data_IF_265963678098
#
_entry.id   IF_265963678098
#
_cell.length_a   1.000
_cell.length_b   1.000
_cell.length_c   1.000
_cell.angle_alpha   90.00
_cell.angle_beta   90.00
_cell.angle_gamma   90.00
#
_symmetry.space_group_name_H-M   'P 1'
#
loop_
_entity.id
_entity.type
_entity.pdbx_description
1 polymer ?
#
# COMPACT_ATOMS: atom_id res chain seq x y z
N UNK A 1 -11.31 -13.58 -42.19
CA UNK A 1 -12.59 -13.41 -41.10
C UNK A 1 -12.86 -12.10 -40.60
N UNK A 2 -14.10 -12.12 -40.74
CA UNK A 2 -14.48 -10.39 -40.34
C UNK A 2 -14.82 -10.37 -39.06
N UNK A 3 -14.60 -9.04 -38.47
CA UNK A 3 -14.38 -8.68 -37.12
C UNK A 3 -16.00 -8.40 -37.22
N UNK A 4 -16.54 -9.09 -36.06
CA UNK A 4 -17.78 -9.05 -35.91
C UNK A 4 -18.64 -7.56 -35.79
N UNK A 5 -19.37 -6.98 -36.27
CA UNK A 5 -20.45 -5.93 -36.43
C UNK A 5 -21.45 -5.79 -35.19
N UNK A 6 -20.75 -6.76 -33.97
CA UNK A 6 -21.86 -6.55 -32.74
C UNK A 6 -21.78 -5.30 -31.86
N UNK A 7 -22.73 -4.57 -31.87
CA UNK A 7 -23.20 -3.32 -32.41
C UNK A 7 -22.93 -3.14 -30.04
N UNK A 8 -22.39 -2.14 -29.62
CA UNK A 8 -21.94 -1.94 -28.67
C UNK A 8 -22.91 -2.05 -27.72
N UNK A 9 -23.71 -2.73 -27.15
CA UNK A 9 -24.67 -2.60 -25.52
C UNK A 9 -24.62 -1.67 -24.77
N UNK A 10 -25.73 -0.02 -25.57
CA UNK A 10 -25.18 1.06 -24.36
C UNK A 10 -25.95 0.47 -23.31
N UNK A 11 -27.14 -0.30 -23.12
CA UNK A 11 -27.42 -0.70 -21.38
C UNK A 11 -28.90 0.65 -21.49
N UNK A 12 -29.24 0.76 -22.50
CA UNK A 12 -30.44 2.10 -22.51
C UNK A 12 -29.81 3.29 -22.45
N UNK A 13 -28.86 3.76 -22.16
CA UNK A 13 -27.88 4.48 -22.48
C UNK A 13 -27.99 5.29 -23.60
N UNK A 14 -28.43 7.11 -23.82
CA UNK A 14 -28.37 7.66 -25.00
C UNK A 14 -26.88 8.82 -25.04
N UNK A 15 -25.91 7.85 -25.33
CA UNK A 15 -24.61 8.49 -25.36
C UNK A 15 -24.67 9.55 -27.08
N UNK A 16 -23.95 10.55 -26.99
CA UNK A 16 -23.72 11.49 -28.14
C UNK A 16 -23.30 10.83 -29.39
N UNK A 17 -23.56 10.63 -29.90
CA UNK A 17 -22.93 10.42 -31.24
C UNK A 17 -21.59 10.43 -31.72
N UNK A 18 -20.57 11.37 -31.11
CA UNK A 18 -18.96 11.41 -31.25
C UNK A 18 -18.39 10.39 -30.34
N UNK A 19 -19.44 9.94 -29.03
CA UNK A 19 -19.10 8.77 -28.03
C UNK A 19 -19.20 7.41 -28.63
N UNK A 20 -20.34 7.56 -29.49
CA UNK A 20 -20.65 6.32 -29.91
C UNK A 20 -19.38 5.96 -31.01
N UNK A 21 -19.48 7.14 -32.15
CA UNK A 21 -18.17 6.58 -32.81
C UNK A 21 -17.29 6.63 -32.38
N UNK A 22 -16.14 6.96 -31.50
CA UNK A 22 -15.09 6.75 -30.80
C UNK A 22 -14.78 5.56 -30.22
N UNK A 23 -16.09 5.00 -29.59
CA UNK A 23 -16.44 3.46 -28.81
C UNK A 23 -16.21 2.58 -30.63
N UNK A 24 -16.85 2.81 -31.58
CA UNK A 24 -16.92 2.05 -32.39
C UNK A 24 -15.66 1.96 -33.34
N UNK A 25 -14.62 3.16 -33.09
CA UNK A 25 -13.11 3.54 -34.03
C UNK A 25 -12.68 2.54 -32.84
N UNK A 26 -12.57 3.01 -31.59
CA UNK A 26 -11.78 1.77 -30.48
C UNK A 26 -11.99 0.66 -31.26
N UNK A 27 -13.20 -0.21 -30.82
CA UNK A 27 -13.48 -1.53 -31.43
C UNK A 27 -12.72 -2.16 -32.43
N UNK A 28 -12.99 -1.44 -33.46
CA UNK A 28 -12.88 -1.54 -35.07
C UNK A 28 -11.09 -1.22 -34.99
N UNK A 29 -10.93 -0.31 -34.66
CA UNK A 29 -9.21 0.26 -35.51
C UNK A 29 -8.42 -0.59 -34.60
N UNK A 30 -8.09 -0.74 -33.27
CA UNK A 30 -7.94 -1.03 -32.42
C UNK A 30 -7.74 -2.73 -31.76
N UNK A 31 -9.27 -3.25 -32.37
CA UNK A 31 -9.35 -4.89 -31.94
C UNK A 31 -9.49 -4.54 -30.39
N UNK A 32 -10.19 -3.71 -29.90
CA UNK A 32 -10.71 -3.70 -28.64
C UNK A 32 -12.20 -4.62 -28.25
N UNK A 33 -11.84 -5.23 -27.11
CA UNK A 33 -13.44 -5.98 -26.49
C UNK A 33 -13.64 -4.97 -25.86
N UNK A 34 -14.89 -3.68 -26.07
CA UNK A 34 -15.54 -3.16 -25.06
C UNK A 34 -16.68 -3.24 -24.47
N UNK A 35 -16.48 -3.55 -22.67
CA UNK A 35 -17.71 -3.99 -22.50
C UNK A 35 -18.57 -2.57 -21.48
N UNK A 36 -19.27 -2.18 -21.51
CA UNK A 36 -19.95 -1.05 -21.27
C UNK A 36 -20.85 -0.99 -20.13
N UNK A 37 -21.16 -0.73 -19.29
CA UNK A 37 -21.83 -1.18 -17.64
C UNK A 37 -21.67 0.26 -16.55
N UNK A 38 -23.36 0.31 -16.04
CA UNK A 38 -23.05 1.50 -15.27
C UNK A 38 -21.97 1.88 -14.43
N UNK A 39 -21.51 2.97 -14.05
CA UNK A 39 -20.94 3.34 -12.91
C UNK A 39 -20.80 2.32 -11.57
N UNK A 40 -19.86 1.89 -11.30
CA UNK A 40 -19.21 0.92 -10.29
C UNK A 40 -19.52 -0.32 -10.18
N UNK A 41 -20.39 -0.90 -11.05
CA UNK A 41 -19.95 -2.12 -11.65
C UNK A 41 -18.57 -2.50 -12.10
N UNK A 42 -18.16 -4.15 -11.74
CA UNK A 42 -17.16 -4.45 -11.88
C UNK A 42 -16.99 -5.51 -13.29
N UNK A 43 -15.78 -5.80 -13.51
CA UNK A 43 -15.90 -6.28 -14.73
C UNK A 43 -16.32 -5.56 -16.30
N UNK A 44 -15.81 -4.66 -16.84
CA UNK A 44 -15.98 -4.05 -17.50
C UNK A 44 -14.62 -3.18 -17.72
N UNK A 45 -14.25 -1.97 -19.52
CA UNK A 45 -13.63 -1.69 -20.08
C UNK A 45 -13.95 -0.32 -20.37
N UNK A 46 -15.31 0.03 -20.07
CA UNK A 46 -16.01 1.07 -19.89
C UNK A 46 -17.09 1.57 -18.68
N UNK A 47 -16.86 2.46 -17.93
CA UNK A 47 -18.07 3.27 -17.12
C UNK A 47 -19.12 4.33 -18.02
N UNK A 48 -20.55 4.65 -17.91
CA UNK A 48 -20.83 5.16 -18.17
C UNK A 48 -22.17 5.90 -17.02
N UNK A 49 -22.14 7.23 -16.74
CA UNK A 49 -23.13 8.09 -15.97
C UNK A 49 -23.52 9.46 -16.81
N UNK A 50 -24.84 9.38 -16.60
CA UNK A 50 -25.88 10.35 -17.02
C UNK A 50 -25.26 10.50 -18.47
N UNK A 51 -25.47 9.23 -18.87
CA UNK A 51 -25.28 9.34 -20.72
C UNK A 51 -23.74 9.73 -21.39
N UNK A 52 -22.95 9.48 -20.50
CA UNK A 52 -21.57 9.90 -20.96
C UNK A 52 -20.27 9.01 -20.59
N UNK A 53 -19.78 8.43 -21.69
CA UNK A 53 -17.87 7.83 -20.95
C UNK A 53 -17.45 8.56 -20.17
N UNK A 54 -17.45 8.02 -19.13
CA UNK A 54 -16.72 8.45 -17.56
C UNK A 54 -15.86 7.91 -17.57
N UNK A 55 -15.08 6.65 -17.73
CA UNK A 55 -14.56 6.40 -17.58
C UNK A 55 -13.84 4.82 -18.89
N UNK A 56 -12.90 4.68 -18.76
CA UNK A 56 -12.30 3.61 -19.84
C UNK A 56 -10.99 3.33 -19.62
N UNK A 57 -10.92 1.97 -19.94
CA UNK A 57 -10.08 0.80 -19.43
C UNK A 57 -9.11 0.15 -20.66
N UNK A 58 -8.06 0.53 -20.50
CA UNK A 58 -7.08 -0.33 -21.77
C UNK A 58 -6.25 -1.15 -21.46
N UNK A 59 -6.18 -1.90 -20.34
CA UNK A 59 -5.26 -3.05 -20.14
C UNK A 59 -4.56 -3.96 -20.82
N UNK A 60 -3.54 -3.86 -20.72
CA UNK A 60 -3.08 -5.19 -21.55
C UNK A 60 -3.34 -5.25 -23.18
N UNK A 61 -3.33 -4.14 -23.93
CA UNK A 61 -4.01 -4.04 -25.21
C UNK A 61 -2.70 -3.59 -26.46
N UNK A 62 -1.36 -3.51 -25.85
CA UNK A 62 -0.10 -3.56 -26.91
C UNK A 62 -0.23 -2.07 -27.51
N UNK A 63 -0.89 -1.47 -26.79
CA UNK A 63 -0.29 -0.06 -27.51
C UNK A 63 1.02 0.38 -27.31
N UNK A 64 1.28 0.85 -28.73
CA UNK A 64 2.79 1.85 -28.92
C UNK A 64 1.78 3.42 -28.24
N UNK A 65 1.07 3.50 -29.05
CA UNK A 65 0.29 4.87 -28.98
C UNK A 65 -0.94 5.17 -28.70
N UNK A 66 -1.50 6.35 -27.78
CA UNK A 66 -2.60 6.51 -27.42
C UNK A 66 -3.89 6.75 -28.51
N UNK A 67 -4.58 5.63 -28.64
CA UNK A 67 -5.82 6.04 -29.56
C UNK A 67 -6.63 7.20 -29.87
N UNK A 68 -6.38 8.46 -30.81
CA UNK A 68 -6.93 8.90 -31.25
C UNK A 68 -8.33 9.29 -31.24
N UNK A 69 -9.41 8.14 -31.45
CA UNK A 69 -10.57 8.07 -31.14
C UNK A 69 -10.59 8.80 -29.62
N UNK A 70 -10.15 8.33 -28.48
CA UNK A 70 -10.36 9.28 -27.13
C UNK A 70 -10.16 10.33 -26.86
N UNK A 71 -9.76 11.17 -28.06
CA UNK A 71 -10.19 13.06 -27.90
C UNK A 71 -11.60 13.04 -27.75
N UNK A 72 -12.44 12.35 -28.54
CA UNK A 72 -14.18 12.31 -28.26
C UNK A 72 -14.80 12.13 -26.98
N UNK A 73 -13.82 12.06 -26.12
CA UNK A 73 -14.75 11.29 -24.88
C UNK A 73 -14.52 12.70 -23.99
N UNK A 74 -15.11 13.76 -23.85
CA UNK A 74 -14.96 15.03 -23.18
C UNK A 74 -15.20 14.97 -21.71
N UNK A 75 -16.13 13.82 -21.62
CA UNK A 75 -16.26 13.98 -19.85
C UNK A 75 -15.92 12.60 -18.90
N UNK A 76 -14.96 12.17 -19.89
CA UNK A 76 -13.78 11.35 -19.09
C UNK A 76 -13.07 11.97 -17.84
N UNK A 77 -13.92 10.84 -16.94
CA UNK A 77 -13.06 11.49 -15.46
C UNK A 77 -12.14 10.43 -15.14
N UNK A 78 -12.25 9.26 -15.49
CA UNK A 78 -10.83 8.61 -15.15
C UNK A 78 -10.16 7.58 -17.04
N UNK A 79 -9.11 7.41 -16.64
CA UNK A 79 -8.61 6.70 -17.89
C UNK A 79 -7.67 6.05 -17.71
N UNK A 80 -7.51 4.24 -17.82
CA UNK A 80 -6.38 3.43 -17.06
C UNK A 80 -5.71 3.09 -18.97
N UNK A 81 -4.65 3.29 -18.95
CA UNK A 81 -3.31 2.26 -19.78
C UNK A 81 -2.22 1.54 -19.05
N UNK A 82 -2.54 0.50 -18.11
CA UNK A 82 -1.91 -0.03 -17.49
C UNK A 82 -1.69 -1.40 -18.45
N UNK A 83 -0.10 -1.37 -18.75
CA UNK A 83 0.33 -2.64 -19.16
C UNK A 83 0.74 -2.51 -20.77
N UNK A 84 0.88 -1.30 -21.39
CA UNK A 84 0.73 -1.40 -22.77
C UNK A 84 2.64 -1.33 -22.93
N UNK A 85 2.57 -0.06 -24.29
CA UNK A 85 4.09 0.12 -24.69
C UNK A 85 4.13 1.55 -25.17
N UNK A 86 3.09 2.39 -24.24
CA UNK A 86 3.07 3.74 -24.42
C UNK A 86 4.41 4.32 -23.66
N UNK A 87 4.83 5.25 -24.64
CA UNK A 87 6.19 5.89 -24.21
C UNK A 87 5.87 7.76 -24.36
N UNK A 88 5.21 8.21 -24.89
CA UNK A 88 4.56 9.61 -24.74
C UNK A 88 2.57 9.68 -24.91
N UNK A 89 2.18 11.10 -24.60
CA UNK A 89 0.85 11.17 -24.62
C UNK A 89 0.57 12.13 -25.89
N UNK A 90 0.15 11.99 -26.59
CA UNK A 90 -0.46 13.30 -27.59
C UNK A 90 -1.13 14.67 -26.93
N UNK A 91 -0.55 16.09 -27.50
CA UNK A 91 -1.26 16.67 -27.21
C UNK A 91 -1.97 17.23 -27.01
N UNK A 92 -3.17 17.05 -28.11
CA UNK A 92 -4.59 16.98 -27.50
C UNK A 92 -4.96 16.35 -26.57
N UNK A 93 -4.50 15.66 -25.78
CA UNK A 93 -4.41 14.98 -24.79
C UNK A 93 -5.04 15.86 -22.98
N UNK A 94 -4.43 17.13 -23.46
CA UNK A 94 -5.01 18.38 -22.33
C UNK A 94 -6.47 18.75 -22.78
N UNK A 95 -7.17 18.33 -23.93
CA UNK A 95 -8.44 18.65 -23.85
C UNK A 95 -9.38 17.78 -22.99
N UNK A 96 -8.80 16.83 -22.67
CA UNK A 96 -9.70 15.87 -21.69
C UNK A 96 -9.79 16.63 -19.80
N UNK A 97 -10.36 18.10 -19.86
CA UNK A 97 -10.24 18.77 -18.56
C UNK A 97 -11.09 18.25 -17.74
N UNK A 98 -12.33 16.83 -17.97
CA UNK A 98 -12.74 16.41 -16.80
C UNK A 98 -11.63 15.36 -15.98
N UNK A 99 -10.39 15.16 -16.79
CA UNK A 99 -10.06 14.04 -16.10
C UNK A 99 -9.38 14.23 -14.79
N UNK A 100 -9.41 13.23 -14.15
CA UNK A 100 -9.64 12.96 -12.22
C UNK A 100 -8.30 12.11 -11.81
N UNK A 101 -8.38 11.32 -12.90
CA UNK A 101 -7.33 10.04 -12.63
C UNK A 101 -6.62 9.66 -13.70
N UNK A 102 -5.11 9.49 -14.09
CA UNK A 102 -4.75 8.64 -14.79
C UNK A 102 -3.84 7.06 -14.42
N UNK A 103 -4.37 6.26 -15.13
CA UNK A 103 -3.25 4.79 -15.19
C UNK A 103 -2.17 4.44 -16.05
N UNK A 104 -0.94 4.99 -15.81
CA UNK A 104 -0.07 4.70 -16.89
C UNK A 104 0.78 3.63 -16.52
N UNK A 105 0.31 2.97 -15.52
CA UNK A 105 1.34 1.56 -14.81
C UNK A 105 2.28 0.34 -15.62
N UNK A 106 3.15 0.05 -15.64
CA UNK A 106 3.70 -0.77 -16.99
C UNK A 106 3.61 -0.22 -18.12
N UNK A 107 4.37 0.92 -18.88
CA UNK A 107 4.55 1.20 -19.89
C UNK A 107 5.81 1.82 -19.67
N UNK A 108 6.23 2.54 -20.58
CA UNK A 108 8.12 2.68 -21.43
C UNK A 108 7.91 4.49 -21.19
N UNK A 109 7.41 4.91 -20.48
CA UNK A 109 7.69 6.49 -20.38
C UNK A 109 9.30 6.85 -19.96
N UNK A 110 9.53 7.60 -20.29
CA UNK A 110 11.34 8.37 -19.76
C UNK A 110 11.19 9.16 -19.28
N UNK A 111 10.23 10.21 -19.81
CA UNK A 111 10.32 11.08 -19.35
C UNK A 111 8.98 11.61 -19.06
N UNK A 112 8.26 12.19 -17.66
CA UNK A 112 7.21 12.49 -17.38
C UNK A 112 6.45 13.43 -18.60
N UNK A 113 4.90 13.10 -18.85
CA UNK A 113 4.74 13.61 -19.86
C UNK A 113 3.74 15.04 -19.87
N UNK A 114 4.66 15.90 -20.70
CA UNK A 114 4.25 17.05 -19.95
C UNK A 114 2.95 17.88 -20.33
N UNK A 115 1.93 17.23 -21.02
CA UNK A 115 0.57 17.64 -21.13
C UNK A 115 -0.37 16.95 -20.40
N UNK A 116 -0.18 16.45 -19.56
CA UNK A 116 -0.75 15.76 -18.08
C UNK A 116 -0.68 17.27 -17.19
N UNK A 117 0.28 17.99 -17.21
CA UNK A 117 0.48 19.06 -16.58
C UNK A 117 -0.87 20.07 -16.81
N UNK A 118 -0.95 20.20 -17.92
CA UNK A 118 -2.43 21.40 -18.33
C UNK A 118 -3.32 20.51 -18.14
N UNK A 119 -4.04 19.81 -17.49
CA UNK A 119 -5.38 19.03 -16.86
C UNK A 119 -5.54 19.25 -15.50
N UNK A 120 -6.26 20.16 -15.39
CA UNK A 120 -6.37 21.16 -13.66
C UNK A 120 -7.57 20.19 -12.97
N UNK A 121 -8.24 19.10 -13.41
CA UNK A 121 -8.68 18.68 -12.57
C UNK A 121 -8.31 17.09 -11.63
N UNK A 122 -6.91 17.09 -12.71
CA UNK A 122 -6.09 15.92 -12.28
C UNK A 122 -6.18 15.57 -10.62
N UNK A 123 -6.34 14.71 -10.05
CA UNK A 123 -5.94 14.35 -8.55
C UNK A 123 -4.76 12.98 -7.80
N UNK A 124 -5.35 12.39 -9.22
CA UNK A 124 -4.62 11.23 -9.55
C UNK A 124 -3.36 10.82 -10.47
N UNK A 125 -2.48 10.25 -10.14
CA UNK A 125 -1.40 9.81 -11.58
C UNK A 125 -0.80 8.71 -10.63
N UNK A 126 -0.48 7.55 -11.85
CA UNK A 126 0.08 6.41 -11.53
C UNK A 126 1.31 5.94 -12.48
N UNK A 127 1.92 6.06 -12.56
CA UNK A 127 3.48 5.98 -13.27
C UNK A 127 4.28 4.75 -12.87
N UNK A 128 3.73 3.62 -12.06
CA UNK A 128 4.76 2.38 -11.38
C UNK A 128 4.97 1.58 -12.63
N UNK A 129 6.30 1.03 -12.23
CA UNK A 129 7.13 0.17 -13.62
C UNK A 129 7.07 1.37 -15.05
N UNK A 130 7.93 2.01 -14.50
CA UNK A 130 8.00 2.84 -15.84
C UNK A 130 9.84 3.17 -16.05
N UNK A 131 10.47 4.18 -16.76
CA UNK A 131 11.81 4.55 -16.57
C UNK A 131 11.81 6.30 -16.29
N UNK A 132 11.08 6.86 -15.39
CA UNK A 132 11.03 8.17 -15.40
C UNK A 132 12.30 8.17 -14.35
N UNK A 133 13.05 9.32 -14.47
CA UNK A 133 14.24 10.01 -13.66
C UNK A 133 13.66 11.16 -13.08
N UNK A 134 12.94 12.16 -13.48
CA UNK A 134 12.72 13.42 -13.09
C UNK A 134 11.40 14.19 -13.25
N UNK A 135 10.80 14.99 -12.32
CA UNK A 135 9.21 15.52 -12.26
C UNK A 135 9.33 16.84 -13.17
N UNK A 136 9.30 17.18 -14.17
CA UNK A 136 8.92 19.05 -14.68
C UNK A 136 8.47 19.51 -13.83
N UNK A 137 9.36 20.98 -13.67
CA UNK A 137 8.69 22.03 -12.57
C UNK A 137 7.23 22.97 -12.89
N UNK A 138 6.72 22.16 -13.88
CA UNK A 138 5.44 22.41 -14.54
C UNK A 138 4.13 21.68 -14.18
N UNK A 139 4.57 20.69 -13.25
CA UNK A 139 3.78 19.73 -12.05
C UNK A 139 3.35 21.11 -11.35
N UNK A 140 3.59 21.88 -10.47
CA UNK A 140 2.93 23.48 -10.25
C UNK A 140 1.79 23.37 -10.63
N UNK A 141 1.33 23.15 -11.59
CA UNK A 141 -0.46 23.47 -12.18
C UNK A 141 -1.04 22.46 -11.60
N UNK A 142 -0.46 21.65 -11.65
CA UNK A 142 -1.84 20.74 -10.62
C UNK A 142 -2.15 20.80 -9.51
N UNK A 143 -3.00 21.88 -8.96
CA UNK A 143 -3.65 22.26 -8.27
C UNK A 143 -4.32 21.34 -7.40
N UNK A 144 -4.95 20.48 -8.02
CA UNK A 144 -5.79 19.13 -7.61
C UNK A 144 -5.35 17.89 -7.02
N UNK A 145 -4.06 18.19 -7.74
CA UNK A 145 -3.04 16.61 -7.25
C UNK A 145 -3.07 16.03 -5.71
N UNK A 146 -3.61 15.28 -5.90
CA UNK A 146 -3.40 14.38 -4.59
C UNK A 146 -2.47 12.94 -3.95
N UNK A 147 -2.46 12.60 -5.26
CA UNK A 147 -1.80 10.73 -5.09
C UNK A 147 -1.19 10.81 -6.30
N UNK A 148 0.30 10.59 -6.34
CA UNK A 148 1.46 10.33 -6.97
C UNK A 148 1.89 9.36 -6.87
N UNK A 149 1.86 8.28 -8.24
CA UNK A 149 2.47 6.68 -7.50
C UNK A 149 3.96 6.49 -8.84
N UNK A 150 4.99 7.03 -8.11
CA UNK A 150 6.26 6.91 -9.21
C UNK A 150 7.31 5.26 -8.44
N UNK A 151 6.88 4.07 -7.95
CA UNK A 151 7.44 3.27 -7.73
C UNK A 151 8.25 2.49 -8.70
N UNK A 152 8.95 1.61 -8.71
CA UNK A 152 9.61 0.79 -9.77
C UNK A 152 10.14 2.21 -11.01
N UNK A 153 11.20 3.03 -10.89
CA UNK A 153 10.99 4.07 -11.78
C UNK A 153 12.75 3.95 -11.68
N UNK A 154 13.44 5.35 -12.37
CA UNK A 154 14.41 5.68 -12.43
C UNK A 154 15.52 6.91 -11.14
N UNK A 155 14.26 7.04 -10.42
CA UNK A 155 15.15 8.18 -9.83
C UNK A 155 16.08 7.72 -8.60
N UNK A 156 17.09 8.97 -8.78
CA UNK A 156 18.17 8.60 -8.08
C UNK A 156 18.21 9.53 -6.67
N UNK A 157 17.04 10.38 -7.09
CA UNK A 157 16.81 11.60 -5.82
C UNK A 157 15.42 11.88 -5.64
N UNK A 158 15.01 12.37 -4.26
CA UNK A 158 13.58 12.63 -4.33
C UNK A 158 13.55 14.25 -5.54
N UNK A 159 12.26 13.22 -6.44
CA UNK A 159 11.73 15.05 -6.82
C UNK A 159 11.28 16.26 -6.38
N UNK A 160 11.98 16.65 -6.27
CA UNK A 160 11.58 18.46 -5.04
C UNK A 160 10.63 19.02 -6.20
N UNK A 161 10.75 19.05 -7.08
CA UNK A 161 9.51 19.62 -7.94
C UNK A 161 7.82 19.31 -7.38
N UNK A 162 7.97 17.87 -6.89
CA UNK A 162 6.38 17.55 -6.05
C UNK A 162 6.30 18.88 -4.79
N UNK A 163 7.20 19.31 -4.72
CA UNK A 163 6.99 20.07 -3.01
C UNK A 163 6.23 21.35 -3.74
N UNK A 164 6.03 21.80 -5.01
CA UNK A 164 5.37 22.93 -5.08
C UNK A 164 4.19 22.94 -5.09
N UNK A 165 3.43 21.64 -5.06
CA UNK A 165 1.79 20.87 -4.76
C UNK A 165 1.64 20.85 -3.46
N UNK A 166 1.32 21.73 -2.94
CA UNK A 166 1.03 21.28 -1.40
C UNK A 166 -0.41 20.55 -1.36
N UNK A 167 -1.17 20.37 -1.58
CA UNK A 167 -2.45 19.52 -2.18
C UNK A 167 -2.32 17.72 -2.02
N UNK A 168 -0.69 17.24 -2.78
CA UNK A 168 -0.32 16.14 -2.18
C UNK A 168 -0.63 15.32 -1.17
N UNK A 169 -1.22 14.62 -0.99
CA UNK A 169 -0.96 13.32 0.24
C UNK A 169 -0.87 11.99 0.33
N UNK A 170 -0.34 11.98 -0.76
CA UNK A 170 0.61 10.91 -1.03
C UNK A 170 1.45 10.73 -2.24
N UNK A 171 2.35 10.02 -1.73
CA UNK A 171 3.88 9.74 -2.98
C UNK A 171 4.29 8.33 -2.74
N UNK A 172 4.41 7.82 -3.64
CA UNK A 172 4.76 6.39 -3.91
C UNK A 172 5.95 6.72 -4.08
N UNK A 173 7.11 5.98 -3.85
CA UNK A 173 8.36 6.07 -4.83
C UNK A 173 9.44 4.84 -4.78
N UNK A 174 8.96 4.08 -3.99
CA UNK A 174 9.37 2.75 -3.51
C UNK A 174 10.10 2.37 -4.86
N UNK A 175 10.97 0.83 -4.96
CA UNK A 175 11.73 0.67 -5.87
C UNK A 175 12.39 1.94 -6.67
N UNK A 176 13.29 2.45 -6.30
CA UNK A 176 14.57 3.04 -6.84
C UNK A 176 15.00 3.28 -6.07
N UNK A 177 16.29 4.16 -6.33
CA UNK A 177 17.65 4.37 -6.20
C UNK A 177 18.09 5.64 -5.48
N UNK A 178 16.97 5.88 -4.45
CA UNK A 178 16.77 7.37 -4.02
C UNK A 178 17.89 6.47 -2.43
N UNK A 179 18.83 7.99 -1.97
CA UNK A 179 19.15 8.06 -0.98
C UNK A 179 19.33 8.94 -0.03
N UNK A 180 19.11 10.11 -0.16
CA UNK A 180 18.35 10.80 0.40
C UNK A 180 17.65 11.59 0.28
N UNK A 181 16.80 12.05 1.07
CA UNK A 181 15.58 13.43 0.64
C UNK A 181 16.07 14.78 1.48
N UNK A 182 15.34 15.94 0.67
CA UNK A 182 16.52 17.36 1.42
C UNK A 182 14.71 17.35 2.17
N UNK A 183 15.20 18.90 2.61
CA UNK A 183 14.18 19.86 3.38
C UNK A 183 13.09 19.89 2.72
N UNK A 184 12.93 19.87 1.00
CA UNK A 184 11.79 20.15 0.41
C UNK A 184 10.41 19.45 0.92
N UNK A 185 10.25 18.28 1.68
CA UNK A 185 9.17 17.71 2.08
C UNK A 185 8.51 18.87 3.49
N UNK A 186 9.18 19.95 3.67
CA UNK A 186 8.42 21.04 4.76
C UNK A 186 7.49 21.70 3.60
N UNK A 187 7.46 21.86 2.46
CA UNK A 187 6.20 22.23 1.83
C UNK A 187 4.98 21.54 1.53
N UNK A 188 5.25 20.09 1.60
CA UNK A 188 3.91 19.21 1.80
C UNK A 188 2.92 19.25 2.91
N UNK A 189 2.06 20.36 2.77
CA UNK A 189 1.55 20.36 4.07
C UNK A 189 0.19 19.33 4.54
N UNK A 190 -0.03 18.60 2.61
CA UNK A 190 -1.15 17.59 3.07
C UNK A 190 -0.80 16.36 3.22
N UNK A 191 0.70 16.21 3.20
CA UNK A 191 1.62 14.61 2.73
C UNK A 191 0.93 14.03 4.04
N UNK A 192 0.12 12.98 3.78
CA UNK A 192 0.08 11.59 4.71
C UNK A 192 0.74 10.49 4.73
N UNK A 193 0.90 10.21 3.32
CA UNK A 193 1.48 8.75 2.86
C UNK A 193 3.03 9.00 2.48
N UNK A 194 3.91 8.85 2.71
CA UNK A 194 4.73 8.44 2.09
C UNK A 194 5.35 7.17 1.95
N UNK A 195 5.66 6.44 0.31
CA UNK A 195 6.13 5.06 0.42
C UNK A 195 7.35 5.31 -0.19
N UNK A 196 8.80 4.84 0.56
CA UNK A 196 10.47 4.89 0.04
C UNK A 196 10.70 3.42 0.03
N UNK A 197 10.23 2.09 0.12
CA UNK A 197 10.60 1.19 0.25
C UNK A 197 11.34 0.72 -1.22
N UNK A 198 12.59 -0.48 -1.00
CA UNK A 198 13.38 -0.95 -1.63
C UNK A 198 14.39 0.28 -2.42
N UNK A 199 14.85 1.23 -1.66
CA UNK A 199 15.77 1.96 -1.85
C UNK A 199 17.37 2.04 -1.38
N UNK A 200 18.08 3.15 -1.53
CA UNK A 200 19.18 3.41 -1.42
C UNK A 200 19.18 3.75 0.28
N UNK A 201 18.90 4.01 0.98
CA UNK A 201 18.72 4.52 2.03
C UNK A 201 19.32 3.45 3.35
N UNK A 202 20.80 4.51 3.35
CA UNK A 202 21.69 3.61 4.58
C UNK A 202 21.07 4.53 6.01
N UNK A 203 20.72 5.05 5.92
CA UNK A 203 20.64 6.37 7.25
C UNK A 203 18.68 6.23 7.11
N UNK A 204 18.08 6.56 8.55
CA UNK A 204 16.20 7.48 8.19
C UNK A 204 16.85 8.95 7.56
N UNK A 205 15.63 9.07 6.98
CA UNK A 205 16.28 10.37 5.95
C UNK A 205 15.38 11.22 7.37
N UNK A 206 16.37 12.09 7.38
CA UNK A 206 15.52 12.86 8.76
C UNK A 206 14.94 14.28 8.17
N UNK A 207 15.19 14.82 6.39
CA UNK A 207 13.99 15.71 6.25
C UNK A 207 12.47 15.24 6.02
N UNK A 208 12.98 14.33 6.47
CA UNK A 208 10.83 13.43 6.55
C UNK A 208 10.34 14.07 8.17
N UNK A 209 11.25 14.22 9.02
CA UNK A 209 10.50 15.08 10.17
C UNK A 209 10.22 16.46 9.98
N UNK A 210 10.43 17.05 9.22
CA UNK A 210 10.03 18.32 8.64
C UNK A 210 8.57 18.16 7.79
N UNK A 211 7.98 16.94 7.60
CA UNK A 211 6.49 17.01 6.62
C UNK A 211 5.48 17.13 7.54
N UNK A 212 4.94 17.97 8.16
CA UNK A 212 3.63 18.49 9.35
C UNK A 212 2.36 17.29 9.48
N UNK A 213 2.09 16.56 8.24
CA UNK A 213 1.18 16.19 8.52
C UNK A 213 1.17 14.74 8.40
N UNK A 214 2.31 14.08 8.15
CA UNK A 214 2.77 12.50 8.18
C UNK A 214 2.01 11.55 8.88
N UNK A 215 1.47 10.91 8.25
CA UNK A 215 1.22 9.38 8.90
C UNK A 215 1.10 8.01 8.99
N UNK A 216 1.86 8.05 7.60
CA UNK A 216 2.42 6.46 7.04
C UNK A 216 3.68 7.02 6.69
N UNK A 217 4.88 5.94 6.99
CA UNK A 217 5.88 5.95 6.31
C UNK A 217 6.51 4.64 5.91
N UNK A 218 6.69 4.14 5.08
CA UNK A 218 7.19 3.02 4.37
C UNK A 218 8.98 2.52 3.98
N UNK A 219 9.75 2.27 5.03
CA UNK A 219 11.42 2.53 4.26
C UNK A 219 12.03 0.90 4.30
N UNK A 220 10.79 -0.51 3.96
CA UNK A 220 11.54 -1.39 4.04
C UNK A 220 12.16 -1.69 2.42
N UNK A 221 12.71 -2.69 3.56
CA UNK A 221 13.94 -2.97 2.22
C UNK A 221 14.98 -2.28 1.52
N UNK A 222 15.97 -1.84 2.48
CA UNK A 222 17.01 -0.39 2.44
C UNK A 222 17.88 -1.15 3.45
N UNK A 223 18.73 -0.43 3.72
CA UNK A 223 20.07 -0.24 4.34
C UNK A 223 19.72 0.61 5.66
N UNK A 224 19.35 0.93 6.43
CA UNK A 224 19.32 1.86 7.51
C UNK A 224 19.54 0.95 9.17
N UNK A 225 20.24 1.26 9.54
CA UNK A 225 21.18 0.95 10.50
C UNK A 225 20.84 2.12 11.84
N UNK A 226 20.05 3.29 11.53
CA UNK A 226 19.74 3.94 12.71
C UNK A 226 18.68 4.53 12.32
N UNK A 227 18.12 5.36 13.48
CA UNK A 227 16.88 6.38 13.37
C UNK A 227 17.59 7.64 14.11
N UNK A 228 17.28 8.54 13.85
CA UNK A 228 17.99 9.93 14.77
C UNK A 228 16.82 10.26 15.69
N UNK A 229 16.91 11.17 16.81
CA UNK A 229 16.51 11.39 17.91
C UNK A 229 15.48 12.97 17.24
N UNK A 230 15.58 13.40 16.73
CA UNK A 230 14.47 14.26 15.71
C UNK A 230 13.61 13.38 15.11
N UNK A 231 13.85 12.01 14.81
CA UNK A 231 12.52 11.13 15.06
C UNK A 231 10.76 11.07 16.01
N UNK A 232 11.27 11.79 17.10
CA UNK A 232 10.28 11.96 17.84
C UNK A 232 9.61 13.18 17.75
N UNK A 233 9.71 14.06 16.51
CA UNK A 233 8.94 15.32 16.28
C UNK A 233 7.45 15.12 15.73
N UNK A 234 7.78 13.64 14.91
CA UNK A 234 6.72 12.99 14.17
C UNK A 234 5.49 12.86 14.82
N UNK A 235 5.03 13.50 15.54
CA UNK A 235 3.46 13.24 16.48
C UNK A 235 2.00 12.38 16.19
N UNK A 236 1.92 12.87 14.84
CA UNK A 236 1.04 12.57 13.42
C UNK A 236 1.13 11.28 13.03
N UNK A 237 2.44 10.30 13.20
CA UNK A 237 2.30 9.18 12.54
C UNK A 237 2.06 8.47 13.46
N UNK A 238 1.30 7.78 12.51
CA UNK A 238 0.27 6.11 12.79
C UNK A 238 1.36 4.85 12.16
N UNK A 239 1.77 4.76 11.62
CA UNK A 239 2.94 3.68 10.82
C UNK A 239 3.58 3.77 10.72
N UNK A 240 5.14 3.44 10.66
CA UNK A 240 6.23 3.11 10.64
C UNK A 240 6.84 1.30 10.25
N UNK A 241 7.30 1.58 8.77
CA UNK A 241 7.47 0.12 8.41
C UNK A 241 8.95 0.53 8.12
N UNK A 242 10.19 -0.43 8.37
CA UNK A 242 11.55 -0.62 8.89
C UNK A 242 12.17 -2.11 8.68
N UNK A 243 10.73 -2.73 7.98
CA UNK A 243 11.36 -4.50 7.49
C UNK A 243 12.28 -4.48 6.56
N UNK A 244 13.16 -5.46 6.48
CA UNK A 244 14.49 -6.19 5.79
C UNK A 244 15.07 -4.71 6.00
N UNK A 245 15.87 -4.11 7.47
CA UNK A 245 16.61 -2.42 6.94
C UNK A 245 17.66 -3.41 7.45
N UNK A 246 18.94 -3.46 8.32
CA UNK A 246 20.11 -3.64 9.32
C UNK A 246 19.74 -2.72 10.61
N UNK A 247 18.82 -2.61 11.17
CA UNK A 247 18.65 -2.48 12.78
C UNK A 247 19.41 -3.65 13.30
N UNK A 248 20.51 -2.99 14.01
CA UNK A 248 21.15 -3.97 15.14
C UNK A 248 20.75 -3.83 16.73
N UNK A 249 20.06 -2.98 16.98
CA UNK A 249 19.59 -2.43 17.90
C UNK A 249 17.87 -2.00 17.58
N UNK A 250 17.13 -2.01 19.01
CA UNK A 250 15.99 -1.53 18.90
C UNK A 250 15.87 0.18 18.83
N UNK A 251 15.09 1.42 17.89
CA UNK A 251 15.73 2.35 18.24
C UNK A 251 14.46 3.05 19.62
N UNK A 252 15.21 3.09 20.66
CA UNK A 252 14.32 3.85 21.46
C UNK A 252 13.44 4.72 21.14
N UNK A 253 14.17 5.78 20.28
CA UNK A 253 13.49 7.01 19.72
C UNK A 253 11.74 6.86 19.31
N UNK A 254 11.78 5.72 18.59
CA UNK A 254 10.26 5.37 18.01
C UNK A 254 9.34 4.97 19.32
N UNK A 255 9.47 5.15 20.47
CA UNK A 255 8.89 4.71 21.71
C UNK A 255 8.41 6.16 22.06
N UNK A 256 9.14 7.14 21.66
CA UNK A 256 8.31 8.75 22.16
C UNK A 256 7.39 9.09 21.24
N UNK A 257 6.75 8.69 20.01
CA UNK A 257 5.88 8.77 19.10
C UNK A 257 4.63 7.92 19.25
N UNK A 258 3.93 8.54 20.59
CA UNK A 258 3.13 7.79 21.40
C UNK A 258 1.61 7.52 20.18
N UNK A 259 1.48 8.34 19.20
CA UNK A 259 0.60 8.32 17.98
C UNK A 259 0.74 6.85 17.29
N UNK A 260 1.72 6.07 17.29
CA UNK A 260 1.77 4.89 16.38
C UNK A 260 0.90 3.70 16.81
N UNK A 261 0.12 3.60 16.08
CA UNK A 261 -0.48 2.30 15.97
C UNK A 261 -0.32 1.12 15.06
N UNK A 262 0.62 1.44 13.61
CA UNK A 262 1.33 -0.12 13.34
C UNK A 262 3.09 0.19 13.67
N UNK A 263 4.04 -0.49 13.96
CA UNK A 263 5.00 -0.77 13.88
C UNK A 263 5.62 -1.84 13.09
N UNK A 264 6.42 -2.21 11.92
CA UNK A 264 6.62 -3.10 10.98
C UNK A 264 8.73 -3.27 11.31
N UNK A 265 8.84 -3.89 12.06
CA UNK A 265 10.68 -4.31 12.01
C UNK A 265 10.90 -5.91 11.31
N UNK A 266 9.87 -6.26 11.18
CA UNK A 266 10.47 -7.82 10.18
C UNK A 266 11.80 -7.77 10.11
N UNK A 267 12.43 -8.80 9.99
CA UNK A 267 13.71 -9.07 9.42
C UNK A 267 14.65 -7.96 9.57
N UNK A 268 15.18 -8.02 10.63
CA UNK A 268 16.44 -7.14 11.32
C UNK A 268 17.36 -7.65 12.22
N UNK A 269 17.87 -7.31 13.09
CA UNK A 269 18.87 -8.06 13.86
C UNK A 269 18.88 -7.24 15.30
N UNK A 270 17.35 -6.88 15.62
CA UNK A 270 17.53 -6.61 16.64
C UNK A 270 17.30 -7.76 18.10
N UNK A 271 18.54 -7.78 19.00
CA UNK A 271 18.46 -8.70 20.01
C UNK A 271 17.70 -8.68 21.15
N UNK A 272 16.77 -7.26 21.51
CA UNK A 272 15.98 -6.58 22.24
C UNK A 272 15.23 -5.65 22.21
N UNK A 273 13.74 -5.67 22.79
CA UNK A 273 12.78 -4.54 22.85
C UNK A 273 13.08 -3.76 24.63
N UNK A 274 13.32 -2.23 24.01
CA UNK A 274 13.53 -1.85 25.15
C UNK A 274 11.84 -1.41 26.43
N UNK A 275 12.49 -1.42 27.85
CA UNK A 275 10.90 -1.44 28.36
C UNK A 275 10.24 -0.08 28.03
N UNK A 276 10.60 1.01 27.39
CA UNK A 276 9.97 2.04 27.22
C UNK A 276 8.86 1.34 25.93
N UNK A 277 8.66 0.20 25.52
CA UNK A 277 7.71 0.31 24.67
C UNK A 277 6.58 0.23 24.82
N UNK A 278 6.07 0.11 26.21
CA UNK A 278 4.74 0.48 26.90
C UNK A 278 4.80 1.94 26.53
N UNK A 279 5.12 2.54 26.45
CA UNK A 279 4.95 3.63 25.86
C UNK A 279 3.82 3.92 24.57
N UNK A 280 3.90 3.02 23.98
CA UNK A 280 3.37 3.19 22.83
C UNK A 280 1.64 2.78 22.95
N UNK A 281 0.92 3.40 23.41
CA UNK A 281 -0.49 2.77 24.23
C UNK A 281 -1.16 2.56 22.76
N UNK A 282 -1.34 3.54 21.84
CA UNK A 282 -1.97 3.23 20.38
C UNK A 282 -1.36 2.23 19.98
N UNK A 283 -0.76 1.25 19.39
CA UNK A 283 -0.20 0.35 18.94
C UNK A 283 -1.33 -1.07 18.89
N UNK A 284 -1.66 -0.85 17.37
CA UNK A 284 -2.86 -1.95 17.77
C UNK A 284 -2.17 -3.34 16.38
N UNK A 285 -0.61 -2.90 16.20
CA UNK A 285 -0.15 -4.06 14.92
C UNK A 285 1.20 -3.92 15.59
N UNK A 286 1.80 -4.94 16.11
CA UNK A 286 3.75 -5.05 15.99
C UNK A 286 4.29 -6.17 15.16
N UNK A 287 5.30 -5.81 14.39
CA UNK A 287 5.24 -6.96 13.87
C UNK A 287 7.01 -6.83 14.12
N UNK A 288 7.54 -8.12 14.62
CA UNK A 288 9.02 -7.94 14.49
C UNK A 288 9.26 -9.31 14.53
N UNK A 289 8.87 -10.04 13.32
CA UNK A 289 9.38 -11.22 13.32
C UNK A 289 10.86 -11.36 12.42
N UNK A 290 11.61 -12.13 12.41
CA UNK A 290 12.73 -12.97 11.95
C UNK A 290 13.96 -11.83 12.44
N UNK A 291 14.40 -11.67 13.72
CA UNK A 291 14.83 -10.79 14.45
C UNK A 291 16.12 -11.79 15.35
N UNK A 292 16.52 -11.17 16.22
CA UNK A 292 17.60 -11.71 17.23
C UNK A 292 16.91 -12.11 18.89
N UNK A 293 15.37 -11.87 19.16
CA UNK A 293 14.72 -11.64 20.14
C UNK A 293 15.22 -12.78 21.20
N UNK A 294 15.87 -12.29 22.15
CA UNK A 294 16.05 -13.61 23.49
C UNK A 294 14.71 -13.71 24.38
N UNK A 295 14.43 -12.56 24.81
CA UNK A 295 13.30 -12.25 25.86
C UNK A 295 12.24 -11.45 25.58
N UNK A 296 11.34 -10.89 25.58
CA UNK A 296 10.39 -9.79 25.85
C UNK A 296 10.76 -8.76 27.14
N UNK A 297 10.11 -7.37 27.46
CA UNK A 297 10.32 -6.59 28.47
C UNK A 297 8.84 -6.80 29.18
N UNK A 298 8.78 -6.91 30.20
CA UNK A 298 7.30 -6.86 30.76
C UNK A 298 6.54 -5.83 30.69
N UNK A 299 7.14 -4.51 30.06
CA UNK A 299 6.01 -3.68 29.67
C UNK A 299 5.29 -3.88 28.47
N UNK A 300 5.79 -4.71 27.46
CA UNK A 300 5.13 -5.21 26.64
C UNK A 300 3.42 -5.41 26.85
N UNK A 301 2.98 -6.40 28.29
CA UNK A 301 1.83 -5.92 28.35
C UNK A 301 0.92 -4.72 29.00
N UNK A 302 1.61 -3.89 28.81
CA UNK A 302 1.33 -2.35 28.87
C UNK A 302 0.58 -2.06 27.11
N UNK A 303 0.55 -2.61 26.31
CA UNK A 303 0.22 -2.73 25.26
C UNK A 303 -1.23 -3.27 24.52
N UNK A 304 -2.00 -2.29 25.42
CA UNK A 304 -4.15 -2.46 25.84
C UNK A 304 -4.12 -2.65 24.33
N UNK A 305 -4.12 -2.16 23.62
CA UNK A 305 -4.44 -1.74 22.01
C UNK A 305 -3.91 -2.87 21.05
N UNK A 306 -2.90 -3.51 21.37
CA UNK A 306 -2.24 -4.31 20.67
C UNK A 306 -3.03 -5.46 20.49
N UNK A 307 -3.61 -5.53 18.54
CA UNK A 307 -4.57 -6.77 18.32
C UNK A 307 -3.41 -8.33 17.08
N UNK A 308 -2.53 -7.68 16.90
CA UNK A 308 -1.69 -8.12 16.02
C UNK A 308 -0.27 -8.10 16.55
N UNK A 309 0.62 -9.23 16.98
CA UNK A 309 1.70 -9.29 17.23
C UNK A 309 2.23 -10.18 16.62
N UNK A 310 3.36 -10.39 15.80
CA UNK A 310 4.35 -11.29 15.32
C UNK A 310 5.67 -11.14 16.04
N UNK A 311 6.16 -12.29 16.48
CA UNK A 311 7.68 -12.58 16.94
C UNK A 311 8.13 -13.44 16.44
N UNK A 312 7.54 -14.17 15.26
CA UNK A 312 8.18 -15.42 14.45
C UNK A 312 9.27 -15.62 14.08
N UNK A 313 9.87 -16.56 14.19
CA UNK A 313 11.84 -16.63 13.75
C UNK A 313 12.54 -15.58 14.67
N UNK A 314 12.48 -16.08 15.85
CA UNK A 314 13.41 -14.94 16.70
C UNK A 314 14.03 -16.34 17.74
N UNK A 315 14.77 -16.26 18.88
CA UNK A 315 15.21 -16.84 19.74
C UNK A 315 14.61 -16.88 20.96
N UNK A 316 13.54 -16.78 21.24
CA UNK A 316 12.67 -16.47 22.43
C UNK A 316 12.28 -17.69 23.04
N UNK A 317 12.82 -17.49 24.72
CA UNK A 317 12.67 -18.80 25.27
C UNK A 317 11.58 -18.84 26.49
N UNK A 318 11.33 -17.50 26.60
CA UNK A 318 9.78 -17.36 27.55
C UNK A 318 9.33 -16.39 27.06
N UNK A 319 8.00 -15.93 27.55
CA UNK A 319 7.07 -14.87 27.41
C UNK A 319 6.70 -14.72 28.88
N UNK A 320 6.91 -13.21 28.84
CA UNK A 320 6.74 -12.50 30.26
C UNK A 320 5.13 -12.67 30.80
N UNK A 321 4.90 -12.74 32.08
CA UNK A 321 3.93 -12.72 32.97
C UNK A 321 2.45 -11.74 32.48
N UNK A 322 3.00 -10.28 31.84
CA UNK A 322 2.23 -9.79 32.04
C UNK A 322 1.76 -9.58 30.11
N UNK A 323 2.14 -10.95 29.51
CA UNK A 323 1.18 -10.84 28.29
C UNK A 323 -0.06 -11.32 28.83
N UNK A 324 -0.91 -11.63 29.81
CA UNK A 324 -2.28 -11.43 29.70
C UNK A 324 -2.97 -10.39 29.74
N UNK A 325 -2.11 -9.24 29.97
CA UNK A 325 -2.52 -7.99 29.80
C UNK A 325 -2.77 -7.32 28.75
N UNK A 326 -2.92 -8.19 27.60
CA UNK A 326 -3.17 -7.72 26.48
C UNK A 326 -4.11 -8.49 25.80
N UNK A 327 -5.51 -7.23 26.18
CA UNK A 327 -6.93 -7.62 25.98
C UNK A 327 -7.65 -7.71 24.78
N UNK A 328 -7.04 -6.68 23.78
CA UNK A 328 -7.17 -6.87 22.42
C UNK A 328 -6.64 -7.83 21.30
N UNK A 329 -5.81 -8.63 21.77
CA UNK A 329 -4.45 -9.12 21.48
C UNK A 329 -5.73 -10.30 20.77
N UNK A 330 -5.78 -10.18 19.54
CA UNK A 330 -6.37 -11.40 18.36
C UNK A 330 -5.57 -12.71 17.75
N UNK A 331 -4.58 -12.11 17.25
CA UNK A 331 -3.74 -12.94 16.58
C UNK A 331 -2.14 -13.11 17.24
N UNK A 332 -1.77 -14.15 17.71
CA UNK A 332 -0.45 -13.91 18.14
C UNK A 332 0.90 -15.10 17.57
N UNK A 333 1.35 -14.53 16.95
CA UNK A 333 2.49 -15.75 16.18
C UNK A 333 4.05 -15.90 16.81
N UNK A 334 4.00 -16.94 17.39
CA UNK A 334 5.71 -17.33 18.05
C UNK A 334 6.15 -18.27 17.47
N UNK A 335 5.97 -18.81 16.01
CA UNK A 335 6.49 -19.89 15.08
C UNK A 335 7.95 -19.75 15.50
N UNK A 336 8.75 -20.86 15.26
CA UNK A 336 10.31 -20.78 14.64
C UNK A 336 11.00 -20.24 15.96
N UNK A 337 10.71 -20.03 17.43
CA UNK A 337 11.26 -19.71 18.45
C UNK A 337 12.02 -21.24 19.38
N UNK A 338 12.37 -20.58 20.72
CA UNK A 338 13.28 -21.06 21.40
C UNK A 338 12.22 -21.30 22.65
N UNK A 339 10.60 -21.08 22.78
CA UNK A 339 9.71 -21.51 23.92
C UNK A 339 9.80 -23.05 24.36
N UNK A 340 9.78 -23.23 25.30
CA UNK A 340 10.14 -24.55 25.87
C UNK A 340 8.61 -24.76 26.49
N UNK A 341 7.47 -23.42 26.64
CA UNK A 341 6.40 -23.56 27.13
C UNK A 341 5.27 -22.47 27.37
N UNK A 342 4.31 -22.74 27.19
CA UNK A 342 3.31 -21.56 27.25
C UNK A 342 2.77 -21.28 28.43
N UNK A 343 2.07 -20.45 28.56
CA UNK A 343 1.52 -19.25 30.03
C UNK A 343 -0.61 -19.70 29.24
N UNK A 344 -0.91 -20.88 30.31
CA UNK A 344 -2.06 -20.63 30.42
C UNK A 344 -2.96 -19.44 30.00
N UNK A 345 -2.19 -18.11 30.96
CA UNK A 345 -3.02 -17.39 30.83
C UNK A 345 -3.82 -16.31 29.47
N UNK A 346 -2.56 -17.16 28.38
CA UNK A 346 -2.73 -16.22 27.20
C UNK A 346 -4.26 -17.13 26.77
N UNK A 347 -4.05 -18.22 26.72
CA UNK A 347 -5.95 -18.83 26.07
C UNK A 347 -6.86 -18.80 26.70
N UNK A 348 -7.32 -17.51 27.78
CA UNK A 348 -7.83 -16.40 28.60
C UNK A 348 -8.09 -15.50 28.33
N UNK A 349 -7.51 -14.91 26.95
CA UNK A 349 -7.56 -13.74 26.40
C UNK A 349 -8.36 -13.31 25.50
N UNK A 350 -9.35 -11.97 26.11
CA UNK A 350 -10.57 -12.07 26.00
C UNK A 350 -11.37 -12.28 24.19
N UNK A 351 -10.19 -11.39 23.17
CA UNK A 351 -10.13 -11.55 21.99
C UNK A 351 -9.54 -12.55 21.32
N UNK A 352 -8.59 -13.53 22.07
CA UNK A 352 -7.61 -14.15 21.37
C UNK A 352 -8.69 -14.73 20.51
N UNK A 353 -8.04 -15.59 19.44
CA UNK A 353 -8.44 -15.91 17.76
C UNK A 353 -7.57 -16.70 17.69
N UNK A 354 -6.21 -16.72 17.83
CA UNK A 354 -5.08 -17.56 17.45
C UNK A 354 -4.08 -16.95 17.72
N UNK A 355 -2.85 -18.46 18.34
CA UNK A 355 -1.57 -18.16 19.23
C UNK A 355 -1.46 -19.59 18.05
N UNK A 356 0.05 -19.02 17.58
CA UNK A 356 0.60 -19.61 16.48
C UNK A 356 1.88 -20.23 17.09
N UNK A 357 2.32 -21.15 17.49
CA UNK A 357 3.76 -21.50 18.18
C UNK A 357 4.19 -22.61 17.78
N UNK A 358 4.04 -23.29 16.42
CA UNK A 358 4.89 -24.16 15.72
C UNK A 358 6.42 -24.22 15.37
N UNK A 359 7.27 -24.95 15.57
CA UNK A 359 8.50 -25.18 15.75
C UNK A 359 8.99 -24.38 17.17
N UNK A 360 8.67 -24.57 17.78
CA UNK A 360 9.23 -24.53 19.16
C UNK A 360 9.76 -25.51 20.02
N UNK A 361 9.99 -25.49 21.13
CA UNK A 361 11.10 -26.63 21.99
C UNK A 361 9.85 -27.05 23.08
N UNK A 362 8.37 -27.15 22.42
CA UNK A 362 7.40 -27.21 23.86
C UNK A 362 7.17 -28.68 23.47
N UNK A 363 6.84 -29.46 24.48
CA UNK A 363 6.76 -30.47 24.02
C UNK A 363 4.92 -30.68 24.25
N UNK A 364 4.44 -31.42 23.36
CA UNK A 364 3.05 -31.30 22.65
C UNK A 364 1.99 -31.60 23.92
N UNK A 365 2.38 -32.32 25.24
CA UNK A 365 1.29 -33.22 26.41
C UNK A 365 1.78 -31.70 27.33
N UNK A 366 2.33 -30.59 27.11
CA UNK A 366 2.52 -29.56 28.22
C UNK A 366 2.21 -28.35 27.98
N UNK A 367 1.28 -28.33 26.53
CA UNK A 367 0.74 -27.29 25.91
C UNK A 367 -0.73 -26.98 26.61
N UNK A 368 -1.06 -25.18 27.88
CA UNK A 368 -2.27 -25.36 27.91
C UNK A 368 -3.51 -25.72 26.87
N UNK A 369 -4.20 -26.73 27.92
CA UNK A 369 -5.81 -26.85 26.81
C UNK A 369 -6.30 -25.70 26.61
N UNK A 370 -6.20 -24.29 27.48
CA UNK A 370 -6.89 -23.18 26.94
C UNK A 370 -6.40 -22.85 25.58
N UNK A 371 -5.10 -23.15 25.31
CA UNK A 371 -4.60 -22.66 24.10
C UNK A 371 -5.01 -23.27 22.53
N UNK A 372 -5.10 -24.81 23.32
CA UNK A 372 -5.34 -25.95 22.45
C UNK A 372 -6.55 -25.38 21.77
N UNK A 373 -8.36 -24.84 22.73
CA UNK A 373 -9.23 -24.98 22.64
C UNK A 373 -9.49 -23.68 21.51
N UNK A 374 -8.62 -22.85 21.68
CA UNK A 374 -8.53 -21.31 21.05
C UNK A 374 -7.98 -21.37 19.28
N UNK A 375 -7.19 -22.45 19.73
CA UNK A 375 -6.49 -22.97 18.14
C UNK A 375 -7.96 -23.93 17.14
N UNK A 376 -8.34 -25.19 17.94
CA UNK A 376 -9.38 -25.41 17.33
C UNK A 376 -10.94 -24.75 16.96
N UNK A 377 -10.80 -23.88 18.07
CA UNK A 377 -11.87 -22.90 17.46
C UNK A 377 -11.91 -21.69 16.12
N UNK A 378 -10.49 -21.60 15.91
CA UNK A 378 -9.76 -21.04 15.12
C UNK A 378 -10.42 -21.61 13.40
N UNK A 379 -9.97 -23.17 13.31
CA UNK A 379 -10.07 -23.80 12.31
C UNK A 379 -11.15 -24.39 12.26
N UNK A 380 -12.17 -24.39 13.17
CA UNK A 380 -13.20 -24.45 12.99
C UNK A 380 -14.36 -23.67 11.89
N UNK A 381 -14.16 -22.46 12.56
CA UNK A 381 -14.59 -21.34 12.33
C UNK A 381 -13.76 -20.66 10.30
N UNK A 382 -12.67 -21.21 10.25
CA UNK A 382 -12.07 -21.05 9.01
C UNK A 382 -12.53 -21.95 8.08
N UNK A 383 -12.79 -23.42 8.50
CA UNK A 383 -12.92 -24.54 7.33
C UNK A 383 -14.84 -23.96 7.45
N UNK A 384 -15.68 -23.82 7.69
CA UNK A 384 -16.79 -23.34 8.04
C UNK A 384 -16.62 -22.07 6.63
N UNK A 385 -16.11 -21.19 6.97
CA UNK A 385 -16.38 -19.91 6.12
C UNK A 385 -15.37 -20.29 4.15
N UNK A 386 -14.57 -21.21 4.55
CA UNK A 386 -14.47 -22.15 3.06
C UNK A 386 -15.08 -22.64 2.37
N UNK A 387 -16.25 -23.69 3.13
CA UNK A 387 -17.17 -24.53 2.74
C UNK A 387 -18.38 -24.11 2.22
N UNK A 388 -18.46 -22.92 3.05
CA UNK A 388 -19.65 -21.30 2.63
C UNK A 388 -19.25 -21.17 1.02
N UNK A 389 -18.41 -20.56 1.16
CA UNK A 389 -17.55 -20.20 -0.31
C UNK A 389 -17.97 -20.91 -1.51
N UNK A 390 -17.35 -22.33 -0.87
CA UNK A 390 -17.36 -23.36 -2.39
C UNK A 390 -18.37 -24.05 -2.17
N UNK A 391 -19.74 -24.12 -1.47
CA UNK A 391 -21.13 -23.55 -1.88
C UNK A 391 -21.88 -22.61 -2.30
N UNK A 392 -21.57 -21.79 -2.40
CA UNK A 392 -21.71 -20.15 -3.05
C UNK A 392 -20.96 -20.74 -4.55
N UNK A 393 -19.85 -21.02 -4.84
CA UNK A 393 -19.11 -20.96 -6.01
C UNK A 393 -19.72 -22.13 -6.46
N UNK A 394 -20.27 -23.39 -6.20
CA UNK A 394 -20.94 -24.41 -6.91
C UNK A 394 -22.46 -24.23 -7.15
N UNK A 395 -23.07 -23.43 -6.67
CA UNK A 395 -24.00 -22.71 -6.94
C UNK A 395 -24.32 -21.77 -8.28
N UNK A 396 -23.31 -20.95 -8.25
CA UNK A 396 -22.99 -19.90 -9.79
C UNK A 396 -22.60 -20.63 -10.70
N UNK A 397 -21.99 -21.66 -10.70
CA UNK A 397 -21.67 -22.87 -12.24
C UNK A 397 -20.35 -22.17 -12.88
N UNK A 398 -19.50 -21.66 -11.24
CA UNK A 398 -18.07 -21.86 -12.10
C UNK A 398 -17.37 -23.14 -11.49
#
# INVERSE_FOLDING_TARGET
MTINDQLIDFQGYKLPQSEIDALKRLQSEYNMDIIVKPRGEKECSVWLESDHVVSIGFARNNFSSCPDPIRNLQFLETIGFQSNSLSELPDWFSELTKLTSINLILNKFTTFPKVLTKLPALEKIRFTDNQLSDIPKEIVNLHNLKEISLAANNFLHFPKALSRVPSIEWIGLGTNKISKIDSSLSKLSSLRVLLLYKNEFSEFPEAVVEAPSLENINLEENSISAIPDSFAKLRTLKSLDLSYNQLDHFPEVITRVSSLGGLYLTRNNIPSIPSSIGNLKHLGRFDIGGNRLTSLPEEIGLLSQLGYFDLSGNEITSLPASMKNLRSLRLLYLAKNRLTSLPEELGYLPKIERIEYINNEIEEESVPQSIIEVNQRYWATYFQAVDSTLGKWKKQGK
#
